data_IF_195992702956
#
_entry.id   IF_195992702956
#
_cell.length_a   1.000
_cell.length_b   1.000
_cell.length_c   1.000
_cell.angle_alpha   90.00
_cell.angle_beta   90.00
_cell.angle_gamma   90.00
#
_symmetry.space_group_name_H-M   'P 1'
#
loop_
_entity.id
_entity.type
_entity.pdbx_description
1 polymer ?
#
# COMPACT_ATOMS: atom_id res chain seq x y z
N UNK A 1 -15.70 3.35 60.73
CA UNK A 1 -15.81 4.42 61.78
C UNK A 1 -14.85 5.10 62.13
N UNK A 2 -13.69 4.58 62.29
CA UNK A 2 -12.36 4.92 63.33
C UNK A 2 -11.43 5.72 62.43
N UNK A 3 -11.19 6.17 61.29
CA UNK A 3 -11.18 7.44 60.16
C UNK A 3 -11.04 8.47 60.43
N UNK A 4 -12.25 9.53 61.37
CA UNK A 4 -12.69 10.55 61.36
C UNK A 4 -12.54 11.73 62.62
N UNK A 5 -11.58 10.75 63.51
CA UNK A 5 -10.83 11.61 64.43
C UNK A 5 -9.01 11.95 63.82
N UNK A 6 -8.80 12.91 63.00
CA UNK A 6 -8.03 13.42 62.20
C UNK A 6 -7.97 14.62 62.75
N UNK A 7 -7.97 15.40 63.91
CA UNK A 7 -7.56 16.53 64.77
C UNK A 7 -7.94 17.79 63.58
N UNK A 8 -8.70 18.88 64.27
CA UNK A 8 -9.20 20.30 64.05
C UNK A 8 -7.73 20.92 64.12
N UNK A 9 -6.58 20.45 63.97
CA UNK A 9 -5.44 20.91 63.52
C UNK A 9 -4.63 20.73 62.03
N UNK A 10 -5.47 19.46 61.56
CA UNK A 10 -4.91 18.83 60.12
C UNK A 10 -6.01 19.83 59.05
N UNK A 11 -7.39 20.77 59.40
CA UNK A 11 -7.45 21.23 58.52
C UNK A 11 -7.64 22.91 58.93
N UNK A 12 -6.88 23.39 59.59
CA UNK A 12 -5.99 24.30 59.83
C UNK A 12 -4.77 24.61 59.53
N UNK A 13 -4.33 23.68 59.16
CA UNK A 13 -3.04 23.46 58.53
C UNK A 13 -3.32 23.05 57.01
N UNK A 14 -4.72 22.53 56.41
CA UNK A 14 -4.46 22.54 54.93
C UNK A 14 -5.03 23.65 54.23
N UNK A 15 -5.84 25.11 54.86
CA UNK A 15 -5.75 26.31 54.20
C UNK A 15 -4.17 27.15 54.44
N UNK A 16 -3.53 26.88 55.20
CA UNK A 16 -1.72 27.31 54.89
C UNK A 16 -1.10 26.64 53.85
N UNK A 17 -1.13 25.68 53.28
CA UNK A 17 -1.02 24.19 52.29
C UNK A 17 -1.37 24.58 50.81
N UNK A 18 -2.23 25.82 50.78
CA UNK A 18 -2.74 25.99 49.41
C UNK A 18 -2.16 26.99 48.49
N UNK A 19 -1.00 27.77 49.49
CA UNK A 19 -0.80 29.23 49.18
C UNK A 19 0.28 28.77 47.74
N UNK A 20 0.25 29.03 46.57
CA UNK A 20 1.15 28.29 45.42
C UNK A 20 2.71 29.82 45.72
N UNK A 21 3.30 29.16 46.02
CA UNK A 21 5.07 29.76 44.97
C UNK A 21 6.15 29.22 46.13
N UNK A 22 6.77 28.90 45.08
CA UNK A 22 8.18 28.27 45.59
C UNK A 22 8.88 28.04 46.42
N UNK A 23 8.40 26.78 46.74
CA UNK A 23 9.42 26.01 48.13
C UNK A 23 8.87 24.86 48.27
N UNK A 24 9.09 23.89 47.14
CA UNK A 24 8.11 22.64 47.30
C UNK A 24 8.95 21.67 47.21
N UNK A 25 10.33 21.41 48.05
CA UNK A 25 11.12 19.97 48.43
C UNK A 25 10.79 19.41 49.62
N UNK A 26 10.91 20.73 50.66
CA UNK A 26 10.50 20.22 52.51
C UNK A 26 9.31 19.36 52.51
N UNK A 27 8.03 19.82 51.89
CA UNK A 27 6.89 19.39 51.37
C UNK A 27 6.45 18.17 51.56
N UNK A 28 7.03 18.17 49.98
CA UNK A 28 7.12 16.62 49.70
C UNK A 28 8.21 15.72 50.61
N UNK A 29 8.95 15.81 50.72
CA UNK A 29 10.02 15.13 51.77
C UNK A 29 8.97 14.50 52.41
N UNK A 30 8.20 15.33 53.54
CA UNK A 30 7.50 14.65 54.84
C UNK A 30 6.40 13.74 54.33
N UNK A 31 6.05 14.17 53.29
CA UNK A 31 4.44 13.34 52.85
C UNK A 31 5.14 12.25 52.44
N UNK A 32 6.26 12.11 52.15
CA UNK A 32 7.02 10.33 51.67
C UNK A 32 7.65 9.84 53.12
N UNK A 33 7.93 10.73 53.82
CA UNK A 33 8.73 10.08 54.99
C UNK A 33 7.82 9.63 55.53
N UNK A 34 6.17 10.17 56.08
CA UNK A 34 5.47 10.17 57.34
C UNK A 34 4.42 9.70 56.93
N UNK A 35 3.89 9.91 55.55
CA UNK A 35 2.18 9.28 54.88
C UNK A 35 2.26 8.17 54.12
N UNK A 36 3.38 8.41 52.88
CA UNK A 36 3.04 7.67 51.88
C UNK A 36 3.69 6.04 52.41
N UNK A 37 4.67 5.91 52.92
CA UNK A 37 5.11 4.57 53.53
C UNK A 37 4.11 3.86 54.32
N UNK A 38 4.04 4.29 55.21
CA UNK A 38 2.53 3.70 56.22
C UNK A 38 1.46 3.43 55.14
N UNK A 39 1.12 4.52 54.60
CA UNK A 39 -0.85 3.99 53.87
C UNK A 39 0.11 2.70 52.48
N UNK A 40 1.15 2.95 51.68
CA UNK A 40 1.44 2.46 50.67
C UNK A 40 1.68 0.85 51.50
N UNK A 41 1.72 0.95 53.09
CA UNK A 41 1.84 -0.74 53.27
C UNK A 41 0.73 -1.15 53.63
N UNK A 42 0.22 -0.35 54.54
CA UNK A 42 -1.42 -0.66 54.82
C UNK A 42 -2.33 -0.91 53.90
N UNK A 43 -2.22 -0.36 52.60
CA UNK A 43 -2.79 -1.17 51.28
C UNK A 43 -2.57 -2.29 50.99
N UNK A 44 -1.14 -2.22 51.04
CA UNK A 44 -0.41 -3.89 50.37
C UNK A 44 -1.00 -4.92 51.18
N UNK A 45 -0.55 -4.93 52.81
CA UNK A 45 -1.61 -5.64 53.78
C UNK A 45 -3.10 -5.82 53.35
N UNK A 46 -3.68 -4.73 53.15
CA UNK A 46 -5.47 -5.17 52.62
C UNK A 46 -5.48 -5.59 51.42
N UNK A 47 -4.92 -5.06 50.11
CA UNK A 47 -5.20 -6.02 49.45
C UNK A 47 -4.72 -7.65 49.34
N UNK A 48 -3.38 -8.00 49.92
CA UNK A 48 -3.11 -9.05 50.01
C UNK A 48 -4.00 -9.98 50.80
N UNK A 49 -4.46 -9.41 51.81
CA UNK A 49 -5.50 -10.48 52.60
C UNK A 49 -6.85 -10.57 51.60
N UNK A 50 -7.16 -9.49 50.83
CA UNK A 50 -8.06 -9.80 50.30
C UNK A 50 -8.52 -10.72 48.95
N UNK A 51 -6.93 -10.92 48.51
CA UNK A 51 -6.89 -12.15 47.44
C UNK A 51 -5.65 -12.85 47.73
N UNK A 52 -6.66 -13.78 48.78
CA UNK A 52 -6.37 -15.27 49.42
C UNK A 52 -7.51 -16.21 48.63
N UNK A 53 -7.94 -16.17 47.85
CA UNK A 53 -8.98 -17.19 46.40
C UNK A 53 -8.27 -16.56 45.33
N UNK A 54 -8.52 -18.26 45.36
CA UNK A 54 -7.33 -19.08 44.15
C UNK A 54 -8.91 -18.80 42.84
N UNK A 55 -7.92 -18.44 42.05
CA UNK A 55 -8.64 -17.42 40.69
C UNK A 55 -9.01 -19.20 40.32
N UNK A 56 -10.48 -19.29 39.44
CA UNK A 56 -10.51 -20.33 39.18
C UNK A 56 -11.47 -20.08 37.35
N UNK A 57 -11.44 -20.70 36.50
CA UNK A 57 -12.03 -20.55 34.90
C UNK A 57 -13.52 -19.91 34.80
N UNK A 58 -14.61 -20.50 35.92
CA UNK A 58 -15.60 -19.96 36.20
C UNK A 58 -15.83 -18.30 36.97
N UNK A 59 -15.09 -18.48 37.55
CA UNK A 59 -14.95 -17.13 38.72
C UNK A 59 -13.99 -16.04 38.19
N UNK A 60 -13.13 -15.79 36.85
CA UNK A 60 -12.43 -14.88 36.09
C UNK A 60 -13.21 -13.48 35.95
N UNK A 61 -14.98 -13.55 35.71
CA UNK A 61 -15.40 -12.84 35.41
C UNK A 61 -16.02 -11.67 36.71
N UNK A 62 -16.61 -12.64 37.90
CA UNK A 62 -16.19 -11.75 38.88
C UNK A 62 -15.05 -11.31 39.40
N UNK A 63 -13.99 -12.18 39.32
CA UNK A 63 -12.64 -11.60 39.68
C UNK A 63 -12.16 -10.01 39.03
N UNK A 64 -12.25 -10.53 38.01
CA UNK A 64 -12.05 -8.75 37.16
C UNK A 64 -13.24 -7.86 37.17
N UNK A 65 -14.13 -8.01 37.42
CA UNK A 65 -15.16 -6.87 38.48
C UNK A 65 -14.71 -6.62 39.80
N UNK A 66 -14.47 -7.09 40.55
CA UNK A 66 -14.00 -6.51 41.37
C UNK A 66 -12.78 -6.34 41.56
N UNK A 67 -11.77 -6.44 40.90
CA UNK A 67 -10.11 -5.83 40.92
C UNK A 67 -10.82 -4.31 39.79
N UNK A 68 -11.55 -4.40 39.08
CA UNK A 68 -12.28 -3.16 38.58
C UNK A 68 -12.58 -2.10 39.39
N UNK A 69 -13.67 -2.80 40.51
CA UNK A 69 -14.02 -1.77 41.65
C UNK A 69 -12.63 -1.35 42.17
N UNK A 70 -11.76 -2.24 42.85
CA UNK A 70 -10.99 -1.45 43.47
C UNK A 70 -9.94 -0.38 42.76
N UNK A 71 -9.42 -1.21 41.35
CA UNK A 71 -9.00 0.34 40.76
C UNK A 71 -9.66 1.35 40.46
N UNK A 72 -11.40 1.50 40.23
CA UNK A 72 -11.91 2.82 40.58
C UNK A 72 -11.70 3.52 41.44
N UNK A 73 -12.36 2.67 43.14
CA UNK A 73 -12.13 3.50 44.09
C UNK A 73 -11.03 3.75 44.45
N UNK A 74 -9.52 3.21 44.19
CA UNK A 74 -8.32 4.30 44.40
C UNK A 74 -8.11 5.32 43.74
N UNK A 75 -8.52 5.14 42.50
CA UNK A 75 -8.17 6.50 41.36
C UNK A 75 -9.03 7.33 41.81
N UNK A 76 -10.50 7.13 42.10
CA UNK A 76 -11.17 8.39 42.55
C UNK A 76 -10.40 9.02 44.12
N UNK A 77 -10.74 7.98 45.03
CA UNK A 77 -9.74 8.67 46.45
C UNK A 77 -8.54 9.16 45.92
N UNK A 78 -7.45 8.60 45.15
CA UNK A 78 -6.18 9.08 45.07
C UNK A 78 -6.58 11.06 44.52
N UNK A 79 -7.50 11.01 43.46
CA UNK A 79 -7.76 11.79 43.24
C UNK A 79 -8.19 12.92 43.85
N UNK A 80 -9.17 12.31 44.62
CA UNK A 80 -9.77 13.45 45.71
C UNK A 80 -8.63 13.60 47.16
N UNK A 81 -7.42 12.84 47.21
CA UNK A 81 -7.31 12.83 48.82
C UNK A 81 -5.73 12.66 48.26
N UNK A 82 -5.28 12.66 47.50
CA UNK A 82 -3.92 12.35 47.97
C UNK A 82 -3.02 13.48 46.92
N UNK A 83 -2.14 14.25 47.23
CA UNK A 83 -1.21 15.27 46.25
C UNK A 83 -1.19 15.33 44.83
N UNK A 84 -1.31 16.26 44.47
CA UNK A 84 -1.23 15.61 42.74
C UNK A 84 -0.17 15.64 42.17
N UNK A 85 0.78 14.94 42.87
CA UNK A 85 2.17 14.25 42.70
C UNK A 85 1.62 12.87 42.00
N UNK A 86 1.78 12.73 40.63
CA UNK A 86 1.14 11.85 39.92
C UNK A 86 2.46 10.28 40.22
N UNK A 87 3.52 10.80 40.91
CA UNK A 87 4.34 9.34 41.90
C UNK A 87 3.30 7.90 42.10
N UNK A 88 2.64 8.71 43.57
CA UNK A 88 1.76 8.00 45.06
C UNK A 88 0.49 7.40 43.93
N UNK A 89 -0.13 7.69 43.18
CA UNK A 89 -0.88 6.97 42.38
C UNK A 89 -0.76 5.62 41.30
N UNK A 90 0.98 5.78 40.65
CA UNK A 90 1.59 5.32 39.85
C UNK A 90 2.04 4.02 40.81
N UNK A 91 2.53 4.63 41.84
CA UNK A 91 3.42 3.19 42.84
C UNK A 91 2.09 3.00 43.50
N UNK A 92 1.15 3.05 43.89
CA UNK A 92 -0.02 2.33 44.43
C UNK A 92 -0.84 1.45 43.22
N UNK A 93 -1.10 1.73 41.87
CA UNK A 93 -1.82 1.06 40.73
C UNK A 93 -0.43 -0.53 40.79
N UNK A 94 0.66 0.48 40.77
CA UNK A 94 2.04 -1.04 40.50
C UNK A 94 1.85 -2.22 41.64
N UNK A 95 1.60 -1.82 42.94
CA UNK A 95 1.50 -2.42 44.09
C UNK A 95 0.23 -3.19 43.98
N UNK A 96 -0.93 -3.04 43.58
CA UNK A 96 -2.12 -3.72 43.39
C UNK A 96 -1.85 -4.69 42.35
N UNK A 97 -1.26 -4.11 41.34
CA UNK A 97 -0.96 -5.26 39.92
C UNK A 97 0.00 -6.15 40.34
N UNK A 98 1.19 -6.34 41.20
CA UNK A 98 1.93 -7.12 42.23
C UNK A 98 1.08 -8.15 42.38
N UNK A 99 0.38 -7.56 43.35
CA UNK A 99 -0.85 -8.78 44.59
C UNK A 99 -1.75 -9.21 43.14
N UNK A 100 -2.67 -8.38 42.90
CA UNK A 100 -3.90 -9.39 41.85
C UNK A 100 -3.36 -9.75 40.53
N UNK A 101 -2.05 -9.08 39.88
CA UNK A 101 -1.77 -9.77 38.78
C UNK A 101 -0.53 -10.14 38.69
N UNK A 102 -0.12 -11.58 39.89
CA UNK A 102 0.69 -12.49 39.94
C UNK A 102 0.64 -13.48 38.37
N UNK A 103 1.96 -13.91 38.08
CA UNK A 103 2.11 -14.82 36.69
C UNK A 103 0.77 -15.84 36.55
N UNK A 104 0.94 -16.22 38.16
CA UNK A 104 -0.30 -17.58 37.79
C UNK A 104 -2.07 -16.97 37.08
N UNK A 105 -1.80 -16.07 37.93
CA UNK A 105 -3.40 -15.45 37.82
C UNK A 105 -3.73 -15.13 36.22
N UNK A 106 -2.28 -14.37 36.00
CA UNK A 106 -2.18 -14.09 34.41
C UNK A 106 -2.35 -14.82 33.28
N UNK A 107 -1.92 -16.15 34.08
CA UNK A 107 -1.74 -16.93 32.62
C UNK A 107 -3.67 -17.76 32.34
N UNK A 108 -4.05 -17.86 33.70
CA UNK A 108 -5.71 -18.37 33.26
C UNK A 108 -6.32 -17.27 32.88
N UNK A 109 -6.46 -15.94 33.25
CA UNK A 109 -7.07 -14.98 32.55
C UNK A 109 -6.51 -14.94 30.90
N UNK A 110 -5.31 -15.37 30.15
CA UNK A 110 -5.02 -15.26 29.23
C UNK A 110 -5.35 -16.39 28.35
N UNK A 111 -6.03 -17.49 29.07
CA UNK A 111 -6.11 -18.82 28.62
C UNK A 111 -7.82 -18.97 28.19
N UNK A 112 -8.09 -18.13 29.04
CA UNK A 112 -10.03 -17.91 28.89
C UNK A 112 -9.99 -16.75 27.85
N UNK A 113 -9.29 -15.65 27.69
CA UNK A 113 -9.45 -14.86 26.92
C UNK A 113 -9.18 -15.62 25.29
N UNK A 114 -8.18 -16.23 25.12
CA UNK A 114 -7.40 -16.99 24.39
C UNK A 114 -8.98 -17.93 23.60
N UNK A 115 -9.70 -18.27 24.16
CA UNK A 115 -11.12 -18.90 23.89
C UNK A 115 -12.10 -18.00 23.93
N UNK A 116 -12.25 -17.14 24.61
CA UNK A 116 -13.20 -16.01 23.82
C UNK A 116 -12.81 -15.07 22.77
N UNK A 117 -11.39 -15.09 22.18
CA UNK A 117 -10.74 -14.85 20.95
C UNK A 117 -11.12 -15.34 20.15
N UNK A 118 -10.81 -16.77 19.96
CA UNK A 118 -11.23 -17.65 19.37
C UNK A 118 -12.32 -17.58 18.78
N UNK A 119 -13.52 -17.88 20.06
CA UNK A 119 -14.76 -18.23 19.91
C UNK A 119 -15.65 -16.89 18.42
N UNK A 120 -14.94 -16.00 18.50
CA UNK A 120 -15.56 -14.60 18.00
C UNK A 120 -16.88 -13.67 19.12
N UNK A 121 -16.69 -14.21 20.08
CA UNK A 121 -18.28 -13.92 20.66
C UNK A 121 -17.38 -11.99 20.82
N UNK A 122 -18.31 -11.11 20.19
CA UNK A 122 -18.48 -9.50 20.12
C UNK A 122 -18.99 -9.06 21.37
N UNK A 123 -19.63 -9.88 22.35
CA UNK A 123 -20.10 -9.38 23.54
C UNK A 123 -19.72 -9.35 24.87
N UNK A 124 -18.62 -11.03 24.50
CA UNK A 124 -17.98 -11.25 25.75
C UNK A 124 -16.86 -10.48 25.78
N UNK A 125 -16.22 -10.24 24.54
CA UNK A 125 -15.38 -8.79 24.36
C UNK A 125 -15.26 -8.29 24.20
N UNK A 126 -16.65 -7.68 24.62
CA UNK A 126 -16.57 -6.13 24.79
C UNK A 126 -17.11 -5.53 26.32
N UNK A 127 -17.51 -6.59 27.27
CA UNK A 127 -17.63 -6.65 28.17
C UNK A 127 -16.43 -6.79 28.86
N UNK A 128 -15.23 -7.88 28.70
CA UNK A 128 -13.83 -8.05 29.21
C UNK A 128 -13.28 -6.59 28.71
N UNK A 129 -13.58 -5.88 27.28
CA UNK A 129 -12.60 -4.80 27.43
C UNK A 129 -13.07 -3.59 28.09
N UNK A 130 -14.46 -3.57 28.68
CA UNK A 130 -14.73 -2.49 29.30
C UNK A 130 -14.29 -2.84 31.46
N UNK A 131 -13.70 -4.23 31.76
CA UNK A 131 -13.50 -4.22 32.32
C UNK A 131 -11.94 -4.55 32.58
N UNK A 132 -11.14 -4.93 31.50
CA UNK A 132 -9.68 -5.05 31.08
C UNK A 132 -9.14 -3.72 30.69
N UNK A 133 -9.92 -2.88 30.16
CA UNK A 133 -9.54 -1.47 29.27
C UNK A 133 -8.98 -0.55 30.49
N UNK A 134 -9.16 -1.08 32.12
CA UNK A 134 -8.66 -0.58 33.20
C UNK A 134 -7.83 -0.67 33.85
N UNK A 135 -6.90 -1.73 33.37
CA UNK A 135 -5.79 -2.33 33.93
C UNK A 135 -4.83 -2.30 33.11
N UNK A 136 -3.61 -1.30 32.87
CA UNK A 136 -2.92 -1.41 32.01
C UNK A 136 -1.99 -2.46 31.58
N UNK A 137 -1.78 -3.14 32.61
CA UNK A 137 -0.40 -4.49 32.22
C UNK A 137 -1.82 -5.75 31.52
N UNK A 138 -2.74 -5.98 31.71
CA UNK A 138 -3.63 -6.89 31.11
C UNK A 138 -4.37 -6.26 29.79
N UNK A 139 -4.43 -4.96 29.87
CA UNK A 139 -4.71 -4.54 28.64
C UNK A 139 -3.67 -4.56 27.51
N UNK A 140 -2.30 -4.57 27.59
CA UNK A 140 -1.21 -4.78 26.82
C UNK A 140 -1.06 -6.13 26.16
N UNK A 141 -0.84 -7.06 27.44
CA UNK A 141 -1.11 -8.41 27.49
C UNK A 141 -2.29 -8.89 25.91
N UNK A 142 -3.56 -8.57 26.40
CA UNK A 142 -4.58 -8.54 25.55
C UNK A 142 -4.47 -8.42 24.44
N UNK A 143 -4.02 -6.67 24.25
CA UNK A 143 -3.56 -6.52 23.08
C UNK A 143 -2.89 -7.12 22.16
N UNK A 144 -1.43 -8.04 22.59
CA UNK A 144 -0.76 -8.84 21.95
C UNK A 144 -1.30 -10.15 21.47
N UNK A 145 -1.93 -10.96 22.42
CA UNK A 145 -3.15 -11.83 22.46
C UNK A 145 -3.46 -11.90 20.70
N UNK A 146 -4.51 -10.73 20.27
CA UNK A 146 -5.06 -10.41 19.69
C UNK A 146 -4.48 -9.86 18.45
N UNK A 147 -2.88 -9.12 18.79
CA UNK A 147 -2.76 -9.18 17.91
C UNK A 147 -1.91 -10.63 17.02
N UNK A 148 -1.26 -11.46 17.90
CA UNK A 148 -0.88 -12.84 17.68
C UNK A 148 -2.48 -14.03 16.89
N UNK A 149 -3.82 -13.47 17.39
CA UNK A 149 -4.73 -14.07 16.62
C UNK A 149 -4.98 -14.05 15.51
N UNK A 150 -4.84 -12.49 15.26
CA UNK A 150 -5.67 -12.39 13.96
C UNK A 150 -4.17 -12.60 12.70
N UNK A 151 -3.18 -11.91 13.48
CA UNK A 151 -1.71 -12.75 12.65
C UNK A 151 -2.12 -14.54 12.32
N UNK A 152 -1.96 -15.24 13.38
CA UNK A 152 -2.23 -16.20 12.90
C UNK A 152 -3.28 -17.07 12.05
N UNK A 153 -4.61 -16.17 12.29
CA UNK A 153 -5.50 -16.65 11.75
C UNK A 153 -5.55 -16.00 10.16
N UNK A 154 -5.09 -14.70 10.27
CA UNK A 154 -5.00 -14.49 8.77
C UNK A 154 -3.95 -14.75 8.02
N UNK A 155 -2.81 -15.45 7.82
CA UNK A 155 -1.70 -15.80 7.49
C UNK A 155 -1.89 -17.03 6.43
N UNK A 156 -3.01 -18.20 7.73
CA UNK A 156 -3.50 -19.21 6.57
C UNK A 156 -4.15 -18.53 5.18
N UNK A 157 -5.37 -17.57 5.61
CA UNK A 157 -5.94 -17.32 4.48
C UNK A 157 -5.25 -16.81 2.90
N UNK A 158 -4.04 -16.06 3.70
CA UNK A 158 -2.90 -15.36 2.12
C UNK A 158 -2.04 -16.45 1.96
N UNK A 159 -2.73 -17.54 1.68
CA UNK A 159 -2.07 -18.57 0.65
C UNK A 159 -1.96 -18.33 -1.25
N UNK A 160 -2.82 -17.10 -1.68
CA UNK A 160 -2.81 -17.14 -2.95
C UNK A 160 -1.93 -15.97 -4.02
N UNK A 161 -1.52 -16.37 -4.78
CA UNK A 161 -0.43 -15.76 -5.71
C UNK A 161 -1.23 -14.56 -6.75
N UNK A 162 -2.57 -14.59 -6.79
CA UNK A 162 -3.21 -13.59 -7.20
C UNK A 162 -3.36 -12.11 -6.79
N UNK A 163 -3.68 -11.02 -7.35
CA UNK A 163 -3.17 -9.88 -6.50
C UNK A 163 -4.64 -9.87 -6.82
N UNK A 164 -5.53 -9.81 -7.59
CA UNK A 164 -7.24 -9.39 -7.24
C UNK A 164 -7.61 -10.34 -5.78
N UNK A 165 -7.66 -11.80 -5.51
CA UNK A 165 -7.47 -12.67 -4.55
C UNK A 165 -6.96 -11.95 -3.17
N UNK A 166 -5.62 -11.77 -3.48
CA UNK A 166 -4.99 -11.07 -2.23
C UNK A 166 -5.63 -9.76 -1.46
N UNK A 167 -6.09 -9.15 -2.35
CA UNK A 167 -6.31 -7.71 -1.61
C UNK A 167 -7.96 -7.71 -1.16
N UNK A 168 -8.50 -8.62 -1.91
CA UNK A 168 -10.10 -9.15 -1.65
C UNK A 168 -10.21 -9.58 -0.11
N UNK A 169 -9.20 -10.39 -0.52
CA UNK A 169 -9.18 -11.40 1.23
C UNK A 169 -8.56 -10.23 2.35
N UNK A 170 -7.52 -9.51 2.29
CA UNK A 170 -7.28 -8.66 3.25
C UNK A 170 -8.49 -7.81 3.69
N UNK A 171 -9.03 -7.04 2.51
CA UNK A 171 -10.10 -6.33 3.11
C UNK A 171 -11.09 -6.86 3.46
N UNK A 172 -11.63 -8.21 3.23
CA UNK A 172 -12.50 -8.87 3.93
C UNK A 172 -11.88 -9.42 5.75
N UNK A 173 -10.61 -9.90 6.02
CA UNK A 173 -10.26 -10.38 6.87
C UNK A 173 -10.12 -8.69 7.82
N UNK A 174 -10.02 -7.49 6.89
CA UNK A 174 -10.05 -6.33 7.90
C UNK A 174 -11.55 -5.97 8.51
N UNK A 175 -12.44 -6.27 7.22
CA UNK A 175 -13.55 -5.68 7.99
C UNK A 175 -14.54 -6.68 9.12
N UNK A 176 -13.96 -8.03 8.98
CA UNK A 176 -14.23 -9.42 10.03
C UNK A 176 -13.64 -8.34 11.41
N UNK A 177 -12.40 -8.01 11.17
CA UNK A 177 -11.68 -7.94 12.71
C UNK A 177 -12.07 -6.48 12.63
N UNK A 178 -12.24 -5.63 12.22
CA UNK A 178 -12.74 -4.09 12.66
C UNK A 178 -13.97 -3.97 13.25
N UNK A 179 -15.14 -4.91 12.58
CA UNK A 179 -16.48 -5.74 13.49
C UNK A 179 -16.38 -6.28 14.94
N UNK A 180 -15.30 -7.07 14.92
CA UNK A 180 -15.34 -7.86 16.17
C UNK A 180 -14.95 -6.74 17.03
N UNK A 181 -13.84 -6.46 16.71
CA UNK A 181 -12.64 -5.33 17.73
C UNK A 181 -12.66 -4.13 17.72
N UNK A 182 -13.70 -3.34 17.54
CA UNK A 182 -13.98 -1.65 17.14
C UNK A 182 -14.84 -1.59 18.43
N UNK A 183 -14.28 -2.02 19.55
CA UNK A 183 -14.54 -1.96 21.27
C UNK A 183 -13.86 -0.50 21.95
N UNK A 184 -12.64 -0.23 21.11
CA UNK A 184 -11.88 0.71 21.92
C UNK A 184 -10.38 1.32 21.39
N UNK A 185 -9.90 2.87 21.43
CA UNK A 185 -8.49 2.84 21.07
C UNK A 185 -7.37 2.13 21.05
N UNK A 186 -7.08 0.90 22.27
CA UNK A 186 -5.95 0.45 22.88
C UNK A 186 -5.94 -1.43 21.81
N UNK A 187 -7.40 -1.17 21.78
CA UNK A 187 -7.55 -2.77 20.59
C UNK A 187 -7.40 -2.04 19.34
N UNK A 188 -7.90 -0.87 18.49
CA UNK A 188 -7.55 -0.28 17.77
C UNK A 188 -6.11 -0.38 16.98
N UNK A 189 -5.21 -0.03 18.31
CA UNK A 189 -3.80 0.06 18.08
C UNK A 189 -3.25 -1.24 17.65
N UNK A 190 -3.67 -2.36 18.57
CA UNK A 190 -3.36 -3.88 18.35
C UNK A 190 -3.49 -4.07 17.11
N UNK A 191 -5.06 -3.83 16.44
CA UNK A 191 -5.32 -4.30 15.29
C UNK A 191 -4.12 -3.78 14.22
N UNK A 192 -4.04 -2.41 14.43
CA UNK A 192 -3.00 -1.86 13.33
C UNK A 192 -1.80 -2.51 12.95
N UNK A 193 -1.28 -2.60 14.29
CA UNK A 193 -0.23 -3.37 14.73
C UNK A 193 -0.16 -5.02 13.30
N UNK A 194 -1.06 -5.68 14.32
CA UNK A 194 -1.13 -6.92 13.43
C UNK A 194 -1.88 -6.60 12.14
N UNK A 195 -2.25 -5.77 11.81
CA UNK A 195 -2.49 -5.67 10.21
C UNK A 195 -0.83 -5.19 9.38
N UNK A 196 -0.64 -4.54 10.49
CA UNK A 196 0.77 -4.18 9.60
C UNK A 196 1.85 -5.35 9.74
N UNK A 197 1.85 -6.24 10.94
CA UNK A 197 2.76 -7.05 10.92
C UNK A 197 2.18 -8.37 9.69
N UNK A 198 0.75 -8.78 9.82
CA UNK A 198 0.48 -9.80 8.59
C UNK A 198 0.41 -8.66 6.76
N UNK A 199 0.57 -7.55 6.72
CA UNK A 199 0.55 -7.22 5.22
C UNK A 199 2.18 -7.03 5.01
N UNK A 200 2.65 -7.00 5.85
CA UNK A 200 4.65 -7.33 5.65
C UNK A 200 5.11 -8.14 5.96
N UNK A 201 4.48 -9.67 6.56
CA UNK A 201 5.11 -10.62 7.07
C UNK A 201 3.84 -11.61 6.37
N UNK A 202 3.27 -12.08 5.55
CA UNK A 202 2.58 -12.83 4.87
C UNK A 202 3.12 -13.76 4.22
N UNK A 203 2.52 -15.51 4.29
CA UNK A 203 3.42 -16.17 3.52
C UNK A 203 3.80 -16.01 2.03
N UNK A 204 3.10 -15.54 1.38
CA UNK A 204 3.87 -14.59 0.28
C UNK A 204 5.51 -14.20 0.61
N UNK A 205 5.13 -13.44 1.47
CA UNK A 205 6.72 -12.48 1.91
C UNK A 205 7.72 -12.82 2.27
N UNK A 206 7.32 -14.46 3.32
CA UNK A 206 8.05 -15.48 3.93
C UNK A 206 8.07 -16.90 3.10
N UNK A 207 7.88 -16.98 1.75
CA UNK A 207 8.18 -18.20 0.62
C UNK A 207 8.91 -17.11 -0.27
N UNK A 208 8.86 -16.19 -0.11
CA UNK A 208 10.01 -15.10 -1.17
C UNK A 208 11.26 -14.41 -0.48
N UNK A 209 11.23 -14.43 0.86
CA UNK A 209 12.10 -13.85 2.16
C UNK A 209 12.10 -12.41 1.81
N UNK A 210 10.99 -11.86 1.03
CA UNK A 210 11.24 -10.60 0.65
C UNK A 210 9.58 -9.79 1.50
N UNK A 211 9.32 -8.32 2.24
CA UNK A 211 8.26 -7.97 2.17
C UNK A 211 7.76 -6.95 1.13
N UNK A 212 8.42 -7.03 -0.09
CA UNK A 212 8.52 -6.23 -1.37
C UNK A 212 7.55 -6.47 -2.29
N UNK A 213 6.89 -7.79 -2.00
CA UNK A 213 5.80 -7.94 -2.82
C UNK A 213 5.24 -7.84 -2.52
N UNK A 214 4.22 -7.71 -1.06
CA UNK A 214 3.13 -7.09 -0.93
C UNK A 214 2.74 -5.58 -1.71
N UNK A 215 3.56 -5.00 -1.41
CA UNK A 215 4.08 -3.78 -2.76
C UNK A 215 3.62 -3.80 -3.84
N UNK A 216 4.38 -4.60 -4.65
CA UNK A 216 4.17 -5.24 -5.79
C UNK A 216 2.49 -5.61 -6.14
N UNK A 217 2.44 -6.44 -5.41
CA UNK A 217 0.57 -7.47 -5.56
C UNK A 217 -0.33 -5.77 -5.18
N UNK A 218 -0.22 -4.87 -4.54
CA UNK A 218 -1.41 -4.00 -4.61
C UNK A 218 -0.95 -2.72 -5.79
N UNK A 219 0.36 -2.84 -6.24
CA UNK A 219 0.22 -1.77 -7.32
C UNK A 219 -0.27 -2.61 -8.81
N UNK A 220 -0.48 -3.73 -8.96
CA UNK A 220 -0.86 -4.79 -10.07
C UNK A 220 -2.30 -4.73 -9.87
N UNK A 221 -2.62 -4.68 -8.33
CA UNK A 221 -4.10 -4.85 -8.03
C UNK A 221 -4.80 -2.98 -9.04
N UNK A 222 -4.11 -2.58 -7.97
CA UNK A 222 -4.65 -1.49 -8.86
C UNK A 222 -4.70 -1.28 -10.62
N UNK A 223 -3.29 -1.26 -11.17
CA UNK A 223 -2.98 -1.76 -12.64
C UNK A 223 -4.20 -2.15 -12.94
N UNK A 224 -4.61 -3.20 -12.62
CA UNK A 224 -5.68 -4.38 -13.34
C UNK A 224 -7.17 -3.71 -12.95
N UNK A 225 -7.32 -2.93 -11.76
CA UNK A 225 -8.62 -2.64 -11.64
C UNK A 225 -8.97 -1.26 -12.51
N UNK A 226 -7.66 -0.66 -12.89
CA UNK A 226 -7.62 0.74 -13.96
C UNK A 226 -7.56 0.57 -15.45
N UNK A 227 -7.22 -0.55 -15.47
CA UNK A 227 -7.38 -0.83 -17.01
C UNK A 227 -8.62 -2.26 -17.60
N UNK A 228 -9.74 -2.60 -16.19
CA UNK A 228 -10.69 -3.31 -16.61
C UNK A 228 -12.44 -2.02 -16.41
N UNK A 229 -13.02 -1.86 -17.51
CA UNK A 229 -13.92 -1.30 -17.29
C UNK A 229 -14.86 -2.31 -16.97
N UNK A 230 -15.06 -2.55 -14.89
CA UNK A 230 -16.35 -2.90 -14.78
C UNK A 230 -17.53 -2.43 -15.10
N UNK A 231 -18.27 -3.02 -16.07
CA UNK A 231 -19.62 -2.48 -16.48
C UNK A 231 -21.00 -2.05 -15.62
N UNK A 232 -20.45 -2.75 -14.46
CA UNK A 232 -21.21 -2.50 -13.49
C UNK A 232 -21.09 -1.70 -12.13
N UNK A 233 -20.04 -1.67 -12.08
CA UNK A 233 -19.70 -0.16 -10.99
C UNK A 233 -20.01 1.43 -11.56
N UNK A 234 -20.55 1.65 -10.22
CA UNK A 234 -20.71 3.01 -10.37
C UNK A 234 -19.60 3.98 -9.65
N UNK A 235 -19.90 5.29 -9.94
CA UNK A 235 -18.31 6.17 -9.24
C UNK A 235 -18.07 5.95 -7.85
N UNK A 236 -19.58 5.59 -7.23
CA UNK A 236 -19.08 5.43 -5.72
C UNK A 236 -18.80 4.01 -5.71
N UNK A 237 -18.73 3.54 -6.12
CA UNK A 237 -18.18 1.89 -6.24
C UNK A 237 -16.55 2.08 -6.41
N UNK A 238 -16.26 2.67 -7.42
CA UNK A 238 -15.32 3.14 -8.02
C UNK A 238 -14.26 3.71 -6.66
N UNK A 239 -15.05 4.52 -5.88
CA UNK A 239 -14.33 5.62 -4.69
C UNK A 239 -14.03 4.76 -3.60
N UNK A 240 -15.55 3.48 -3.54
CA UNK A 240 -14.94 2.97 -2.32
C UNK A 240 -13.85 1.80 -2.42
N UNK A 241 -13.69 1.55 -3.86
CA UNK A 241 -12.69 0.49 -4.10
C UNK A 241 -10.77 1.15 -3.90
N UNK A 242 -10.88 2.51 -4.29
CA UNK A 242 -10.22 3.12 -3.64
C UNK A 242 -9.87 3.26 -2.12
N UNK A 243 -10.67 4.14 -1.58
CA UNK A 243 -10.21 3.70 -0.16
C UNK A 243 -10.02 2.59 0.83
N UNK A 244 -10.70 1.55 -0.09
CA UNK A 244 -9.80 0.01 0.31
C UNK A 244 -8.67 0.28 -0.16
N UNK A 245 -8.38 0.17 -1.12
CA UNK A 245 -6.74 0.32 -1.44
C UNK A 245 -5.81 1.13 -0.81
N UNK A 246 -6.03 2.48 -0.68
CA UNK A 246 -5.31 3.49 0.48
C UNK A 246 -5.10 2.68 1.76
N UNK A 247 -6.41 2.42 2.60
CA UNK A 247 -6.40 1.16 3.67
C UNK A 247 -5.09 0.44 3.97
N UNK A 248 -4.92 -0.66 3.11
CA UNK A 248 -4.03 -1.26 2.95
C UNK A 248 -2.54 -0.52 3.04
N UNK A 249 -2.95 0.41 2.02
CA UNK A 249 -1.50 0.86 0.99
C UNK A 249 -1.04 1.69 3.12
N UNK A 250 -1.77 2.34 4.08
CA UNK A 250 -1.23 2.79 4.91
C UNK A 250 -0.26 2.02 5.89
N UNK A 251 -0.42 0.54 5.94
CA UNK A 251 0.13 -0.37 6.57
C UNK A 251 1.53 -0.73 5.78
N UNK A 252 1.48 -0.88 4.62
CA UNK A 252 3.21 -0.82 4.01
C UNK A 252 4.20 -0.28 3.97
N UNK A 253 4.93 -0.66 4.42
CA UNK A 253 6.35 -0.43 4.71
C UNK A 253 7.07 0.36 3.93
N UNK A 254 7.51 -0.66 2.58
CA UNK A 254 7.90 -0.54 1.32
C UNK A 254 7.18 0.15 0.17
N UNK A 255 6.69 1.68 0.48
CA UNK A 255 6.47 2.53 0.08
C UNK A 255 7.13 2.88 -1.63
N UNK A 256 7.96 3.11 -1.37
CA UNK A 256 8.74 3.94 -2.68
C UNK A 256 8.91 2.63 -3.54
N UNK A 257 8.79 1.24 -3.55
CA UNK A 257 8.49 -0.18 -4.21
C UNK A 257 7.64 -0.04 -4.67
N UNK A 258 6.21 0.41 -3.83
CA UNK A 258 4.98 0.53 -4.78
C UNK A 258 4.84 1.83 -5.86
N UNK A 259 5.81 2.77 -5.11
CA UNK A 259 5.61 3.81 -6.46
C UNK A 259 6.99 3.93 -7.35
N UNK A 260 7.80 2.80 -7.42
CA UNK A 260 8.25 2.37 -8.53
C UNK A 260 7.36 1.53 -9.32
N UNK A 261 6.67 0.26 -9.05
CA UNK A 261 5.40 -0.15 -9.85
C UNK A 261 4.38 0.01 -10.17
N UNK A 262 3.88 1.24 -9.36
CA UNK A 262 2.52 2.01 -9.90
C UNK A 262 3.23 3.15 -10.86
N UNK A 263 3.88 3.59 -10.98
CA UNK A 263 4.56 4.90 -12.00
C UNK A 263 4.81 3.66 -13.14
N UNK A 264 5.51 2.60 -13.27
CA UNK A 264 5.99 1.88 -14.47
C UNK A 264 4.43 1.05 -14.96
N UNK A 265 3.63 1.11 -13.92
CA UNK A 265 2.96 0.29 -14.37
C UNK A 265 1.87 1.86 -15.26
N UNK A 266 1.72 2.80 -14.71
CA UNK A 266 0.80 4.32 -14.86
C UNK A 266 1.05 4.31 -16.23
N UNK A 267 2.46 4.79 -16.52
CA UNK A 267 3.58 4.84 -18.07
C UNK A 267 2.82 3.90 -18.68
N UNK A 268 2.64 2.78 -18.63
CA UNK A 268 2.72 1.81 -19.83
C UNK A 268 0.75 1.83 -20.11
N UNK A 269 0.70 2.33 -18.84
CA UNK A 269 -1.52 2.37 -19.41
C UNK A 269 -1.70 3.91 -19.89
N UNK A 270 -1.06 4.75 -20.13
CA UNK A 270 -1.32 6.28 -20.28
C UNK A 270 -0.82 6.59 -22.00
N UNK A 271 0.60 5.50 -21.93
CA UNK A 271 0.99 5.37 -23.43
C UNK A 271 -0.25 4.33 -24.63
N UNK A 272 -0.64 3.52 -23.98
CA UNK A 272 -1.23 2.15 -24.73
C UNK A 272 -2.78 2.62 -24.62
N UNK A 273 -2.98 3.82 -23.97
CA UNK A 273 -3.97 3.91 -24.03
C UNK A 273 -5.33 3.00 -23.34
N UNK A 274 -4.58 1.94 -22.01
CA UNK A 274 -5.51 1.18 -21.63
C UNK A 274 -6.23 1.47 -20.64
N UNK A 275 -6.15 2.77 -20.15
CA UNK A 275 -6.90 3.73 -18.69
C UNK A 275 -8.34 3.30 -19.25
N UNK A 276 -9.38 3.40 -18.00
CA UNK A 276 -10.61 3.41 -18.65
C UNK A 276 -10.85 4.70 -18.76
N UNK A 277 -10.61 5.52 -17.15
CA UNK A 277 -11.23 6.52 -17.09
C UNK A 277 -9.71 7.39 -17.05
N UNK A 278 -9.64 8.95 -17.49
CA UNK A 278 -8.36 9.91 -17.11
C UNK A 278 -9.22 10.46 -15.64
N UNK A 279 -10.31 10.31 -15.01
CA UNK A 279 -10.23 11.11 -14.00
C UNK A 279 -10.17 10.31 -12.73
N UNK A 280 -10.32 8.66 -12.69
CA UNK A 280 -9.62 7.75 -12.27
C UNK A 280 -8.40 7.59 -11.53
N UNK A 281 -8.19 7.83 -12.58
CA UNK A 281 -6.06 8.05 -12.69
C UNK A 281 -5.90 9.08 -11.60
N UNK A 282 -6.41 10.51 -11.98
CA UNK A 282 -5.89 11.80 -11.22
C UNK A 282 -6.64 11.52 -9.72
N UNK A 283 -7.89 10.92 -9.42
CA UNK A 283 -8.55 10.86 -8.16
C UNK A 283 -7.41 9.62 -7.34
N UNK A 284 -6.83 8.69 -8.22
CA UNK A 284 -5.70 7.66 -7.39
C UNK A 284 -4.58 8.47 -6.78
N UNK A 285 -4.24 9.44 -7.80
CA UNK A 285 -2.68 9.77 -7.17
C UNK A 285 -3.19 11.14 -6.23
N UNK A 286 -4.75 11.85 -6.35
CA UNK A 286 -4.42 12.90 -5.68
C UNK A 286 -4.83 12.45 -4.18
N UNK A 287 -5.54 11.22 -3.84
CA UNK A 287 -5.30 10.10 -2.84
C UNK A 287 -4.07 9.77 -2.57
N UNK A 288 -3.09 9.15 -3.24
CA UNK A 288 -1.84 9.06 -2.71
C UNK A 288 -0.91 10.51 -2.10
N UNK A 289 -1.27 11.46 -2.90
CA UNK A 289 -0.98 12.69 -2.63
C UNK A 289 -1.24 13.26 -1.10
N UNK A 290 -2.52 13.31 -0.47
CA UNK A 290 -3.28 13.01 0.14
C UNK A 290 -2.01 12.34 1.71
N UNK A 291 -1.54 11.09 1.62
CA UNK A 291 -1.19 10.30 2.26
C UNK A 291 0.35 10.57 2.45
N UNK A 292 1.31 10.60 1.30
CA UNK A 292 2.56 10.47 1.04
C UNK A 292 2.93 11.80 1.21
N UNK A 293 2.67 13.08 0.68
CA UNK A 293 2.34 14.02 0.38
C UNK A 293 3.02 14.51 -0.84
N UNK A 294 3.27 15.82 -1.46
CA UNK A 294 3.54 16.31 -2.61
C UNK A 294 5.04 15.50 -3.02
N UNK A 295 6.13 15.46 -2.65
CA UNK A 295 6.83 15.06 -3.41
C UNK A 295 7.07 13.34 -3.77
N UNK A 296 6.11 12.55 -3.12
CA UNK A 296 6.17 10.96 -3.52
C UNK A 296 4.95 11.13 -4.94
N UNK A 297 4.22 12.22 -5.32
CA UNK A 297 3.47 11.88 -6.30
C UNK A 297 3.77 13.11 -7.57
N UNK A 298 4.66 13.28 -7.12
CA UNK A 298 5.42 14.50 -8.32
C UNK A 298 5.71 14.07 -9.51
N UNK A 299 6.16 12.78 -9.59
CA UNK A 299 6.43 12.11 -10.91
C UNK A 299 5.00 11.69 -11.57
N UNK A 300 4.68 10.94 -10.56
CA UNK A 300 2.97 10.45 -11.60
C UNK A 300 2.12 11.44 -12.23
N UNK A 301 1.78 13.10 -11.23
CA UNK A 301 1.42 14.53 -11.48
C UNK A 301 1.62 14.61 -12.43
N UNK A 302 2.86 14.94 -12.61
CA UNK A 302 3.96 15.32 -14.10
C UNK A 302 3.67 14.59 -15.13
N UNK A 303 3.74 12.98 -15.17
CA UNK A 303 3.17 12.16 -16.30
C UNK A 303 1.83 12.59 -16.59
N UNK A 304 0.59 12.84 -15.45
CA UNK A 304 -0.26 13.04 -16.48
C UNK A 304 -0.51 14.83 -17.21
N UNK A 305 0.03 15.37 -16.50
CA UNK A 305 0.36 16.94 -17.38
C UNK A 305 0.59 16.30 -18.18
N UNK A 306 1.78 15.99 -18.47
CA UNK A 306 2.85 15.69 -20.40
C UNK A 306 1.36 15.19 -20.82
N UNK A 307 0.75 13.92 -20.54
CA UNK A 307 -0.54 13.77 -21.66
C UNK A 307 -1.62 14.46 -21.72
N UNK A 308 -2.23 15.36 -20.99
CA UNK A 308 -2.78 16.65 -21.04
C UNK A 308 -2.43 17.05 -21.75
N UNK A 309 -1.35 17.70 -21.62
CA UNK A 309 -0.25 18.83 -22.37
C UNK A 309 -0.10 18.67 -23.99
N UNK A 310 0.35 17.23 -23.78
CA UNK A 310 0.46 16.65 -25.64
C UNK A 310 -0.60 16.34 -26.20
N UNK A 311 -2.17 16.19 -26.00
CA UNK A 311 -3.45 16.04 -26.36
C UNK A 311 -3.20 17.08 -27.38
N UNK A 312 -3.01 18.38 -26.52
CA UNK A 312 -3.74 19.90 -26.93
C UNK A 312 -2.11 19.89 -27.98
N UNK A 313 -1.52 19.45 -27.79
CA UNK A 313 -0.22 19.94 -28.90
C UNK A 313 -0.92 18.78 -29.88
N UNK A 314 -0.88 18.27 -30.22
CA UNK A 314 -1.26 16.87 -31.00
C UNK A 314 -3.15 17.68 -31.99
N UNK A 315 -3.69 17.64 -31.36
CA UNK A 315 -4.67 18.61 -32.02
C UNK A 315 -4.50 19.58 -32.61
N UNK A 316 -3.83 20.94 -32.16
CA UNK A 316 -2.87 21.48 -32.58
C UNK A 316 -2.19 21.51 -33.94
N UNK A 317 -1.84 19.94 -34.07
CA UNK A 317 -0.44 19.67 -35.40
C UNK A 317 -1.67 18.62 -35.93
N UNK A 318 -1.86 19.18 -37.91
CA UNK A 318 -2.72 18.69 -38.91
C UNK A 318 -1.38 17.86 -39.79
N UNK A 319 -1.54 17.04 -40.26
CA UNK A 319 -0.64 16.88 -40.64
C UNK A 319 -1.51 16.21 -42.27
N UNK A 320 -1.13 16.61 -43.26
CA UNK A 320 -1.84 16.28 -44.53
C UNK A 320 -1.71 15.24 -45.09
N UNK A 321 -0.57 14.18 -45.00
CA UNK A 321 -0.32 13.30 -45.06
C UNK A 321 -0.65 11.70 -44.63
N UNK A 322 -0.21 11.92 -43.16
CA UNK A 322 -0.85 10.66 -42.19
C UNK A 322 -1.68 10.66 -41.33
N UNK A 323 -2.67 10.55 -40.92
CA UNK A 323 -3.11 10.04 -39.35
C UNK A 323 -2.06 10.22 -38.34
N UNK A 324 -1.43 11.24 -37.73
CA UNK A 324 -0.41 11.34 -36.74
C UNK A 324 -0.60 11.24 -35.69
N UNK A 325 -0.30 10.68 -34.21
CA UNK A 325 -0.88 10.96 -33.12
C UNK A 325 0.65 11.07 -32.12
N UNK A 326 0.69 12.14 -31.56
CA UNK A 326 2.12 12.18 -30.55
C UNK A 326 1.97 12.96 -29.43
N UNK A 327 2.89 11.92 -28.72
CA UNK A 327 3.04 12.12 -27.40
C UNK A 327 4.50 12.38 -26.71
N UNK A 328 4.60 13.70 -26.94
CA UNK A 328 5.71 14.56 -25.76
C UNK A 328 5.76 14.81 -24.22
N UNK A 329 6.77 14.08 -24.21
CA UNK A 329 7.11 13.37 -22.21
C UNK A 329 8.18 14.48 -22.36
N UNK A 330 8.01 14.35 -20.68
CA UNK A 330 9.17 15.00 -20.42
C UNK A 330 10.20 13.99 -19.99
N UNK A 331 12.13 14.74 -20.21
CA UNK A 331 12.68 13.63 -19.80
C UNK A 331 13.17 13.01 -18.34
N UNK A 332 12.60 14.20 -17.38
CA UNK A 332 13.17 13.59 -16.11
C UNK A 332 11.73 13.02 -15.06
N UNK A 333 10.43 12.70 -15.84
CA UNK A 333 9.63 11.82 -15.18
C UNK A 333 9.27 11.09 -15.68
N UNK A 334 9.67 10.25 -16.67
CA UNK A 334 9.37 9.18 -17.84
C UNK A 334 10.20 8.37 -17.25
N UNK A 335 10.40 7.19 -17.06
CA UNK A 335 11.38 6.18 -17.01
C UNK A 335 11.85 5.10 -18.24
N UNK A 336 11.76 5.96 -19.18
CA UNK A 336 12.06 5.31 -20.20
C UNK A 336 13.74 5.85 -20.05
N UNK A 337 14.40 4.60 -21.17
CA UNK A 337 16.26 5.04 -21.51
C UNK A 337 16.24 5.10 -22.80
N UNK A 338 16.99 6.01 -22.92
CA UNK A 338 17.02 6.71 -23.91
C UNK A 338 18.12 5.47 -25.10
N UNK A 339 17.41 4.59 -26.51
CA UNK A 339 17.82 3.93 -26.97
C UNK A 339 18.16 4.03 -28.38
N UNK A 340 18.77 3.29 -29.28
CA UNK A 340 19.45 3.40 -30.29
C UNK A 340 18.82 4.28 -31.67
N UNK A 341 20.04 4.79 -32.21
CA UNK A 341 19.23 5.54 -33.69
C UNK A 341 18.98 4.59 -34.71
N UNK A 342 17.72 4.55 -35.29
CA UNK A 342 17.58 3.78 -36.13
C UNK A 342 17.18 4.55 -37.18
N UNK A 343 17.49 3.83 -38.75
CA UNK A 343 16.84 4.61 -39.69
C UNK A 343 15.47 4.12 -40.21
N UNK A 344 14.70 5.53 -40.11
CA UNK A 344 13.41 5.63 -40.60
C UNK A 344 13.27 5.51 -41.98
N UNK A 345 12.16 5.17 -42.58
CA UNK A 345 11.85 4.89 -43.75
C UNK A 345 11.68 6.41 -44.32
N UNK A 346 11.22 6.87 -45.88
CA UNK A 346 11.49 8.23 -46.47
C UNK A 346 9.93 8.73 -46.13
N UNK A 347 9.38 7.78 -45.94
CA UNK A 347 7.80 7.90 -45.65
C UNK A 347 7.54 8.60 -44.20
N UNK A 348 8.05 7.89 -43.44
CA UNK A 348 7.89 8.21 -41.78
C UNK A 348 8.90 9.31 -41.61
N UNK A 349 9.70 9.48 -42.12
CA UNK A 349 10.53 11.21 -42.03
C UNK A 349 10.45 12.24 -42.32
N UNK A 350 9.66 11.87 -43.30
CA UNK A 350 9.05 13.48 -43.79
C UNK A 350 8.07 13.60 -42.47
N UNK A 351 7.12 13.03 -42.37
CA UNK A 351 6.14 13.47 -41.12
C UNK A 351 6.72 13.84 -39.79
N UNK A 352 8.00 13.13 -39.03
CA UNK A 352 8.61 13.16 -37.72
C UNK A 352 9.52 14.78 -38.38
N UNK A 353 10.14 15.20 -39.35
CA UNK A 353 10.57 16.19 -39.72
C UNK A 353 10.18 17.63 -39.56
N UNK A 354 8.65 17.25 -40.11
CA UNK A 354 7.56 18.23 -40.51
C UNK A 354 7.04 18.61 -38.54
N UNK A 355 6.81 17.14 -37.99
CA UNK A 355 5.93 17.55 -36.66
C UNK A 355 7.19 18.00 -35.61
N UNK A 356 8.73 18.04 -35.86
CA UNK A 356 10.19 18.66 -35.27
C UNK A 356 9.83 20.22 -35.79
N UNK A 357 9.67 20.32 -36.65
CA UNK A 357 10.20 22.02 -37.02
C UNK A 357 8.55 22.63 -36.77
N UNK A 358 7.66 21.88 -36.88
CA UNK A 358 6.24 22.42 -35.31
C UNK A 358 6.76 23.08 -34.20
N UNK A 359 6.99 21.76 -33.36
CA UNK A 359 7.18 21.83 -32.15
C UNK A 359 8.41 22.87 -31.74
N UNK A 360 9.88 23.16 -32.51
CA UNK A 360 10.93 24.12 -32.42
C UNK A 360 10.42 25.30 -32.61
N UNK A 361 9.19 25.58 -33.92
CA UNK A 361 8.91 26.98 -33.77
C UNK A 361 8.08 27.80 -32.90
N UNK A 362 7.43 26.83 -32.55
CA UNK A 362 6.80 27.42 -31.02
C UNK A 362 7.45 26.91 -29.52
N UNK A 363 8.33 26.14 -30.00
CA UNK A 363 9.31 26.11 -28.05
C UNK A 363 10.77 25.75 -28.39
N UNK A 364 11.14 27.28 -28.24
CA UNK A 364 12.50 27.48 -28.75
C UNK A 364 13.36 27.06 -27.59
N UNK A 365 14.79 26.13 -27.75
CA UNK A 365 15.37 25.66 -26.58
C UNK A 365 14.96 24.27 -26.40
N UNK A 366 14.20 23.55 -26.91
CA UNK A 366 14.05 22.23 -26.61
C UNK A 366 14.89 21.25 -27.64
N UNK A 367 15.04 20.23 -27.42
CA UNK A 367 15.31 18.82 -28.29
C UNK A 367 14.24 17.84 -28.37
N UNK A 368 13.89 17.36 -29.08
CA UNK A 368 12.73 16.37 -29.24
C UNK A 368 13.75 15.00 -28.75
N UNK A 369 13.23 14.21 -28.67
CA UNK A 369 13.98 12.87 -28.69
C UNK A 369 13.14 11.40 -28.92
N UNK A 370 13.25 10.84 -30.26
CA UNK A 370 11.87 10.10 -30.26
C UNK A 370 12.29 8.64 -30.25
N UNK A 371 11.03 7.99 -29.04
CA UNK A 371 11.02 6.95 -28.30
C UNK A 371 10.85 5.93 -29.31
N UNK A 372 11.04 5.21 -30.41
CA UNK A 372 10.47 4.49 -31.20
C UNK A 372 10.11 2.64 -31.03
N UNK A 373 10.17 2.08 -29.33
CA UNK A 373 9.95 1.07 -28.73
C UNK A 373 8.44 1.31 -28.55
N UNK A 374 7.73 2.78 -28.11
CA UNK A 374 6.56 2.49 -27.39
C UNK A 374 5.33 3.08 -28.70
N UNK A 375 6.02 3.26 -29.85
CA UNK A 375 5.32 3.61 -30.97
C UNK A 375 4.54 2.25 -31.80
N UNK A 376 3.78 3.24 -32.48
CA UNK A 376 3.18 2.03 -33.34
C UNK A 376 2.41 2.57 -34.54
N UNK A 377 1.76 1.82 -35.67
CA UNK A 377 1.46 2.31 -36.90
C UNK A 377 0.57 1.65 -37.14
N UNK A 378 -0.40 1.84 -38.34
CA UNK A 378 -1.56 1.20 -39.01
C UNK A 378 -0.53 1.41 -40.24
N UNK A 379 -0.83 -0.25 -41.03
CA UNK A 379 0.00 -0.41 -41.98
C UNK A 379 -1.13 -1.27 -43.54
N UNK A 380 -1.71 -0.58 -44.24
CA UNK A 380 -1.97 -1.02 -45.34
C UNK A 380 -1.16 -2.54 -45.95
N UNK A 381 -2.05 -3.71 -45.95
CA UNK A 381 -0.86 -4.54 -47.06
C UNK A 381 -2.00 -4.75 -47.87
N UNK A 382 -1.85 -4.43 -49.03
CA UNK A 382 -1.90 -5.10 -50.35
C UNK A 382 -1.31 -6.01 -50.86
N UNK A 383 -1.44 -7.63 -51.02
CA UNK A 383 -0.34 -8.74 -52.11
C UNK A 383 -1.17 -8.38 -53.51
N UNK A 384 -0.44 -8.95 -54.55
CA UNK A 384 -0.72 -8.94 -55.64
C UNK A 384 -1.23 -10.12 -56.00
N UNK A 385 -1.51 -11.27 -55.33
CA UNK A 385 -2.26 -12.29 -55.11
C UNK A 385 -3.66 -12.45 -55.03
N UNK A 386 -3.68 -11.32 -53.82
CA UNK A 386 -5.03 -11.76 -53.54
C UNK A 386 -5.73 -9.92 -53.06
N UNK A 387 -6.82 -9.33 -53.90
CA UNK A 387 -7.44 -8.61 -54.21
C UNK A 387 -7.78 -7.90 -52.47
N UNK A 388 -7.66 -8.72 -51.22
CA UNK A 388 -7.66 -8.16 -50.20
C UNK A 388 -6.82 -7.25 -49.51
N UNK A 389 -7.42 -6.06 -48.87
CA UNK A 389 -6.66 -5.37 -48.29
C UNK A 389 -6.93 -5.12 -46.49
N UNK A 390 -5.45 -5.64 -46.15
CA UNK A 390 -5.49 -5.62 -44.81
C UNK A 390 -4.89 -4.50 -44.01
N UNK A 391 -5.09 -4.49 -42.48
CA UNK A 391 -5.13 -3.56 -41.88
C UNK A 391 -4.71 -4.06 -40.83
N UNK A 392 -3.17 -3.55 -40.68
CA UNK A 392 -2.07 -4.21 -39.87
C UNK A 392 -1.60 -3.43 -38.33
N UNK A 393 -1.85 -3.75 -37.53
CA UNK A 393 -1.47 -2.51 -36.40
C UNK A 393 -0.05 -3.44 -35.64
N UNK A 394 1.03 -2.59 -36.09
CA UNK A 394 2.13 -2.95 -35.94
C UNK A 394 3.16 -2.13 -35.50
N UNK A 395 3.97 -2.58 -34.39
CA UNK A 395 4.93 -1.64 -33.98
C UNK A 395 6.28 -0.88 -35.02
N UNK A 396 6.76 0.09 -34.54
CA UNK A 396 7.38 1.21 -35.20
C UNK A 396 8.80 0.24 -35.56
N UNK A 397 9.61 -0.98 -35.40
CA UNK A 397 9.95 -1.61 -35.82
C UNK A 397 9.60 -2.69 -36.60
N UNK A 398 8.81 -3.10 -36.57
CA UNK A 398 8.18 -3.74 -37.53
C UNK A 398 7.39 -3.26 -38.51
N UNK A 399 7.35 -1.87 -38.50
CA UNK A 399 7.04 -0.94 -39.51
C UNK A 399 7.87 -1.00 -40.41
N UNK A 400 9.00 -0.53 -39.82
CA UNK A 400 10.45 -0.12 -40.66
C UNK A 400 10.99 -1.41 -41.38
N UNK A 401 10.96 -2.43 -40.83
CA UNK A 401 11.35 -3.81 -41.65
C UNK A 401 10.60 -4.28 -42.91
N UNK A 402 8.59 -4.38 -42.61
CA UNK A 402 7.83 -4.10 -43.58
C UNK A 402 8.08 -3.79 -44.79
N UNK A 403 8.58 -1.80 -44.27
CA UNK A 403 8.32 -1.15 -45.46
C UNK A 403 9.82 -1.61 -46.90
N UNK A 404 10.80 -2.11 -45.99
CA UNK A 404 11.84 -2.53 -46.65
C UNK A 404 11.39 -3.87 -48.08
N UNK A 405 10.26 -4.33 -47.64
CA UNK A 405 9.91 -5.33 -49.06
C UNK A 405 9.39 -4.75 -49.77
N UNK A 406 9.17 -3.62 -50.26
CA UNK A 406 8.51 -2.79 -51.11
C UNK A 406 9.51 -2.61 -52.08
N UNK A 407 10.65 -2.57 -51.65
CA UNK A 407 11.95 -2.26 -52.63
C UNK A 407 12.23 -4.04 -53.33
N UNK A 408 12.03 -4.74 -52.11
CA UNK A 408 12.76 -6.44 -52.78
C UNK A 408 11.52 -7.48 -51.84
N UNK A 409 11.83 -8.21 -52.62
CA UNK A 409 10.94 -9.35 -51.92
C UNK A 409 11.47 -10.22 -51.01
N UNK A 410 12.48 -10.20 -51.34
CA UNK A 410 13.62 -11.10 -50.80
C UNK A 410 14.74 -10.48 -49.76
N UNK A 411 15.18 -10.45 -48.22
CA UNK A 411 16.38 -10.02 -47.73
C UNK A 411 16.65 -10.63 -46.98
N UNK A 412 18.11 -10.60 -47.12
CA UNK A 412 19.15 -11.75 -45.88
C UNK A 412 18.96 -10.41 -44.57
N UNK A 413 18.65 -10.72 -43.55
CA UNK A 413 18.95 -10.58 -42.21
C UNK A 413 20.25 -9.48 -41.75
N UNK A 414 21.18 -9.64 -42.03
CA UNK A 414 22.41 -8.55 -42.13
C UNK A 414 22.49 -7.96 -43.09
N UNK A 415 21.81 -7.57 -44.68
CA UNK A 415 21.11 -6.84 -45.04
C UNK A 415 19.72 -5.61 -44.22
N UNK A 416 18.86 -6.32 -43.91
CA UNK A 416 17.87 -6.26 -42.96
C UNK A 416 18.73 -5.04 -41.73
N UNK A 417 19.61 -5.50 -41.09
CA UNK A 417 20.18 -4.96 -40.11
C UNK A 417 21.20 -3.64 -40.50
N UNK A 418 21.74 -3.68 -41.43
CA UNK A 418 22.63 -2.66 -42.07
C UNK A 418 21.74 -1.57 -42.78
N UNK A 419 20.31 -1.75 -42.86
CA UNK A 419 19.49 -0.74 -43.57
C UNK A 419 18.51 -0.11 -42.28
N UNK A 420 18.50 -0.84 -41.41
CA UNK A 420 17.58 -0.06 -40.47
C UNK A 420 18.19 0.47 -39.00
N UNK A 421 19.61 -0.51 -39.16
CA UNK A 421 20.63 -0.09 -37.65
C UNK A 421 19.54 -0.69 -36.47
N UNK A 422 18.35 -1.45 -36.73
CA UNK A 422 18.19 -1.98 -35.44
C UNK A 422 19.15 -3.29 -34.69
N UNK A 423 19.44 -3.12 -33.63
CA UNK A 423 20.28 -4.28 -32.70
C UNK A 423 19.80 -5.88 -32.79
N UNK A 424 20.55 -6.51 -33.29
CA UNK A 424 20.27 -8.15 -34.06
C UNK A 424 19.30 -8.71 -32.71
N UNK A 425 19.30 -8.25 -31.38
CA UNK A 425 18.49 -9.19 -30.14
C UNK A 425 17.20 -8.44 -30.42
N UNK A 426 16.94 -7.39 -31.03
CA UNK A 426 15.40 -6.92 -30.98
C UNK A 426 14.73 -6.75 -32.58
N UNK A 427 15.88 -6.95 -33.44
CA UNK A 427 15.71 -7.49 -34.50
C UNK A 427 15.24 -9.13 -34.51
N UNK A 428 15.59 -9.49 -33.98
CA UNK A 428 15.15 -11.07 -34.19
C UNK A 428 14.23 -10.97 -33.82
N UNK A 429 13.72 -10.62 -32.09
CA UNK A 429 12.32 -10.57 -31.84
C UNK A 429 11.21 -9.74 -32.47
N UNK A 430 11.59 -9.22 -33.73
CA UNK A 430 10.65 -8.34 -34.87
C UNK A 430 10.69 -9.31 -35.86
N UNK A 431 11.13 -9.82 -36.22
CA UNK A 431 11.23 -10.91 -37.15
C UNK A 431 10.51 -12.84 -36.78
N UNK A 432 10.78 -12.68 -35.56
CA UNK A 432 10.40 -13.97 -35.41
C UNK A 432 8.53 -13.96 -35.05
N UNK A 433 8.49 -12.59 -34.71
CA UNK A 433 6.85 -11.69 -34.08
C UNK A 433 5.75 -12.06 -35.93
N UNK A 434 7.04 -11.67 -36.92
CA UNK A 434 6.13 -11.29 -38.50
C UNK A 434 6.30 -13.04 -39.13
N UNK A 435 7.43 -13.96 -38.64
CA UNK A 435 7.07 -15.46 -39.26
C UNK A 435 5.91 -15.95 -38.33
N UNK A 436 5.79 -15.90 -37.24
CA UNK A 436 4.99 -16.33 -36.41
C UNK A 436 3.52 -16.11 -37.16
N UNK A 437 3.36 -14.57 -37.43
CA UNK A 437 2.31 -13.89 -37.56
C UNK A 437 2.48 -14.89 -39.31
N UNK A 438 2.92 -15.36 -40.15
CA UNK A 438 2.85 -15.42 -41.37
C UNK A 438 3.11 -14.67 -42.27
N UNK A 439 3.31 -13.41 -42.22
CA UNK A 439 3.30 -12.50 -43.13
C UNK A 439 4.76 -12.60 -44.04
N UNK A 440 5.78 -12.81 -42.66
CA UNK A 440 7.08 -13.25 -43.48
C UNK A 440 6.95 -15.01 -43.70
N UNK A 441 7.71 -15.04 -44.46
CA UNK A 441 8.18 -16.85 -44.93
C UNK A 441 10.12 -16.94 -44.56
N UNK A 442 10.69 -18.27 -44.00
CA UNK A 442 11.88 -18.00 -43.78
C UNK A 442 11.75 -19.79 -43.74
N UNK A 443 13.24 -20.51 -43.85
CA UNK A 443 12.98 -21.55 -44.20
C UNK A 443 13.30 -22.04 -42.76
N UNK A 444 13.74 -21.49 -42.04
CA UNK A 444 14.18 -21.53 -40.39
C UNK A 444 13.26 -20.54 -39.40
N UNK A 445 12.85 -20.98 -38.66
CA UNK A 445 12.01 -20.06 -37.58
C UNK A 445 12.41 -19.80 -36.36
N UNK A 446 13.21 -20.50 -35.54
CA UNK A 446 13.40 -21.35 -34.28
C UNK A 446 14.78 -20.67 -34.19
N UNK A 447 15.63 -20.03 -35.22
CA UNK A 447 17.38 -20.00 -34.76
C UNK A 447 17.72 -19.10 -35.76
N UNK A 448 17.21 -17.66 -36.32
CA UNK A 448 17.73 -16.79 -37.24
C UNK A 448 19.10 -16.28 -37.09
N UNK A 449 19.96 -16.56 -38.08
CA UNK A 449 21.29 -16.15 -38.64
C UNK A 449 21.01 -14.92 -38.80
N UNK A 450 22.34 -14.24 -39.40
CA UNK A 450 22.74 -13.03 -40.22
C UNK A 450 22.52 -13.81 -41.77
N UNK A 451 22.83 -14.87 -41.86
CA UNK A 451 22.73 -15.13 -43.35
C UNK A 451 21.46 -15.47 -43.86
N UNK A 452 20.56 -15.94 -43.10
CA UNK A 452 19.46 -16.25 -43.71
C UNK A 452 18.63 -15.66 -44.41
N UNK A 453 17.79 -15.93 -45.15
CA UNK A 453 16.85 -15.32 -46.29
C UNK A 453 15.03 -15.03 -45.85
N UNK A 454 14.81 -13.77 -45.87
CA UNK A 454 13.40 -13.81 -45.25
C UNK A 454 12.68 -13.22 -46.79
N UNK A 455 11.66 -14.03 -46.76
CA UNK A 455 11.29 -13.63 -48.26
C UNK A 455 9.62 -13.02 -47.81
N UNK A 456 8.83 -11.75 -48.25
CA UNK A 456 7.44 -11.70 -47.85
C UNK A 456 6.25 -12.68 -48.48
N UNK A 457 5.51 -12.79 -47.63
CA UNK A 457 4.79 -14.06 -48.24
C UNK A 457 3.38 -13.28 -48.72
N UNK A 458 3.50 -13.84 -49.89
CA UNK A 458 2.68 -13.05 -51.16
C UNK A 458 0.83 -14.17 -51.16
N UNK A 459 1.28 -14.94 -50.31
CA UNK A 459 0.09 -15.80 -50.42
C UNK A 459 -0.86 -15.54 -48.81
N UNK A 460 -0.39 -14.83 -48.45
CA UNK A 460 -1.11 -14.35 -46.97
C UNK A 460 -2.64 -14.15 -46.77
N UNK A 461 -3.59 -14.93 -46.48
CA UNK A 461 -4.65 -15.46 -46.29
C UNK A 461 -5.38 -14.51 -45.11
#
# INVERSE_FOLDING_TARGET
ENFLLVDENFQKNRNELIDEDSSSKPVIDVYTEYFEIEFLQDAEDFYRQQNVRTLTPESISEYLSEISEYYDFEITFAKSFLPKSKSTLDILINKLEEIYLTEHNLSIIMDKMKTIVSNENTQDLRHLYELIGRIPKINKAVAKLIENHVYENGIGDITIKDSETFVDTIIDIQKKFLEIFYIGPKFKCALDKAFHKLINHNAITLQTGTTTKSAELLARYCDTFLKKRHKTMTETDVEEKFKQILIIFKYIDDKDIFEKFYGKMLVKRLIHELSVSHDDEKSMIMKLKDICGLQYTSKCEQILQDIDVSKTLTDDYRNDIVDFSVKVLSSNSWPFSLLQNIILSTELKATFDSFQDFYISRHHGRKLIWIYEHSKGELQLQTDSTEKKYKLLVSTYQMIVLLLFNEKVHWTVGKIQKKTQIQFEFLVQVLCSLLKSKILFSKEISDIKMNHIIEFNDEFQ
#
